data_IF_269991893324
#
_entry.id   IF_269991893324
#
_cell.length_a   1.000
_cell.length_b   1.000
_cell.length_c   1.000
_cell.angle_alpha   90.00
_cell.angle_beta   90.00
_cell.angle_gamma   90.00
#
_symmetry.space_group_name_H-M   'P 1'
#
loop_
_entity.id
_entity.type
_entity.pdbx_description
1 polymer ?
#
# COMPACT_ATOMS: atom_id res chain seq x y z
N UNK A 1 -22.73 -33.52 18.11
CA UNK A 1 -22.76 -31.38 17.52
C UNK A 1 -21.62 -31.11 17.31
N UNK A 2 -21.57 -31.10 15.67
CA UNK A 2 -20.24 -30.70 15.40
C UNK A 2 -20.06 -29.19 15.50
N UNK A 3 -18.65 -29.13 16.25
CA UNK A 3 -17.95 -27.97 16.93
C UNK A 3 -17.79 -26.45 15.60
N UNK A 4 -18.05 -25.53 16.30
CA UNK A 4 -17.96 -24.32 14.79
C UNK A 4 -16.75 -23.83 15.17
N UNK A 5 -15.83 -22.96 14.72
CA UNK A 5 -14.78 -22.26 14.54
C UNK A 5 -14.45 -21.25 16.05
N UNK A 6 -15.72 -20.58 16.00
CA UNK A 6 -16.12 -19.88 17.37
C UNK A 6 -15.89 -20.78 18.60
N UNK A 7 -16.43 -22.06 18.54
CA UNK A 7 -16.37 -23.52 19.68
C UNK A 7 -14.75 -23.40 19.61
N UNK A 8 -14.18 -23.91 19.23
CA UNK A 8 -12.60 -24.28 19.31
C UNK A 8 -11.59 -22.92 19.24
N UNK A 9 -11.97 -21.77 19.48
CA UNK A 9 -11.44 -20.89 20.40
C UNK A 9 -11.99 -20.46 21.55
N UNK A 10 -13.21 -21.04 22.09
CA UNK A 10 -13.69 -21.05 23.26
C UNK A 10 -12.84 -22.71 24.21
N UNK A 11 -12.90 -23.08 23.60
CA UNK A 11 -12.30 -24.44 23.61
C UNK A 11 -10.89 -24.02 24.17
N UNK A 12 -9.92 -23.18 23.15
CA UNK A 12 -8.51 -23.17 23.56
C UNK A 12 -8.48 -21.94 25.13
N UNK A 13 -9.61 -21.18 25.12
CA UNK A 13 -9.37 -20.70 26.52
C UNK A 13 -9.35 -21.63 27.89
N UNK A 14 -10.32 -23.13 27.35
CA UNK A 14 -10.71 -23.60 29.26
C UNK A 14 -9.53 -25.01 28.76
N UNK A 15 -9.38 -25.57 27.66
CA UNK A 15 -8.04 -26.59 27.23
C UNK A 15 -7.74 -26.21 25.75
N UNK A 16 -6.71 -25.62 26.11
CA UNK A 16 -5.63 -24.98 25.48
C UNK A 16 -5.15 -26.73 24.54
N UNK A 17 -4.82 -27.55 24.95
CA UNK A 17 -4.18 -28.77 24.14
C UNK A 17 -5.11 -29.60 23.53
N UNK A 18 -6.64 -29.70 24.40
CA UNK A 18 -7.45 -30.20 22.65
C UNK A 18 -8.08 -29.21 22.12
N UNK A 19 -8.08 -28.31 22.57
CA UNK A 19 -8.30 -27.31 20.56
C UNK A 19 -7.09 -27.76 19.96
N UNK A 20 -5.97 -27.58 20.13
CA UNK A 20 -4.69 -27.69 19.34
C UNK A 20 -4.92 -29.13 18.91
N UNK A 21 -4.85 -29.69 19.30
CA UNK A 21 -5.41 -31.35 18.57
C UNK A 21 -6.47 -31.25 17.58
N UNK A 22 -7.87 -30.64 18.11
CA UNK A 22 -8.55 -30.38 17.17
C UNK A 22 -8.15 -29.60 15.82
N UNK A 23 -7.16 -28.52 15.92
CA UNK A 23 -6.79 -28.00 14.65
C UNK A 23 -6.29 -28.64 14.12
N UNK A 24 -4.72 -29.44 14.61
CA UNK A 24 -4.15 -30.10 13.83
C UNK A 24 -4.64 -31.15 12.79
N UNK A 25 -6.02 -31.79 13.02
CA UNK A 25 -6.93 -33.06 12.45
C UNK A 25 -7.41 -31.45 11.81
N UNK A 26 -7.84 -30.80 11.51
CA UNK A 26 -8.73 -29.73 10.87
C UNK A 26 -7.46 -29.31 9.86
N UNK A 27 -6.16 -29.16 10.00
CA UNK A 27 -4.92 -28.49 9.16
C UNK A 27 -4.42 -30.07 8.51
N UNK A 28 -4.81 -31.00 9.04
CA UNK A 28 -4.45 -31.93 8.34
C UNK A 28 -5.48 -32.93 7.47
N UNK A 29 -6.46 -32.20 7.54
CA UNK A 29 -7.42 -33.15 6.44
C UNK A 29 -7.59 -31.90 5.52
N UNK A 30 -7.27 -30.47 5.72
CA UNK A 30 -7.68 -29.72 4.94
C UNK A 30 -6.82 -29.55 3.20
N UNK A 31 -4.92 -30.02 4.30
CA UNK A 31 -3.73 -30.33 3.01
C UNK A 31 -4.05 -31.79 2.18
N UNK A 32 -4.53 -32.39 2.52
CA UNK A 32 -4.94 -33.85 2.06
C UNK A 32 -6.16 -33.73 1.14
N UNK A 33 -6.58 -32.67 1.14
CA UNK A 33 -7.98 -32.43 0.18
C UNK A 33 -9.12 -32.99 0.86
N UNK A 34 -9.02 -33.64 2.80
CA UNK A 34 -9.87 -34.09 3.22
C UNK A 34 -11.17 -33.22 3.58
N UNK A 35 -12.63 -33.40 3.84
CA UNK A 35 -13.41 -32.77 4.70
C UNK A 35 -13.09 -32.69 5.95
N UNK A 36 -12.68 -31.71 6.41
CA UNK A 36 -12.55 -31.63 7.86
C UNK A 36 -13.30 -31.84 8.64
N UNK A 37 -12.88 -32.09 10.12
CA UNK A 37 -13.84 -32.03 11.42
C UNK A 37 -14.80 -30.77 11.43
N UNK A 38 -13.81 -30.08 11.77
CA UNK A 38 -14.39 -28.26 11.89
C UNK A 38 -13.93 -27.09 10.86
N UNK A 39 -15.15 -26.49 10.20
CA UNK A 39 -14.32 -25.40 9.47
C UNK A 39 -13.64 -24.90 10.10
N UNK A 40 -12.69 -24.17 8.97
CA UNK A 40 -11.13 -23.32 9.55
C UNK A 40 -12.19 -22.01 9.29
N UNK A 41 -11.22 -21.13 10.51
CA UNK A 41 -12.16 -19.86 10.65
C UNK A 41 -11.58 -18.72 8.71
N UNK A 42 -12.52 -18.48 8.51
CA UNK A 42 -12.38 -17.92 7.34
C UNK A 42 -11.35 -17.25 6.49
N UNK A 43 -10.74 -16.59 7.48
CA UNK A 43 -9.35 -15.51 6.97
C UNK A 43 -7.99 -16.75 7.31
N UNK A 44 -8.14 -18.13 8.28
CA UNK A 44 -7.28 -18.95 7.64
C UNK A 44 -7.90 -20.04 7.02
N UNK A 45 -8.87 -20.54 6.28
CA UNK A 45 -9.10 -20.78 4.93
C UNK A 45 -8.97 -20.15 3.73
N UNK A 46 -9.20 -19.07 3.42
CA UNK A 46 -8.57 -18.19 2.65
C UNK A 46 -6.78 -17.83 2.48
N UNK A 47 -6.62 -17.95 3.57
CA UNK A 47 -4.69 -17.92 3.77
C UNK A 47 -4.48 -19.29 3.39
N UNK A 48 -5.17 -20.31 3.61
CA UNK A 48 -4.20 -21.84 3.28
C UNK A 48 -4.63 -21.75 1.69
N UNK A 49 -5.72 -21.73 1.82
CA UNK A 49 -5.87 -21.78 0.03
C UNK A 49 -5.02 -20.80 -0.97
N UNK A 50 -4.58 -19.62 -0.27
CA UNK A 50 -3.12 -19.07 -1.31
C UNK A 50 -2.24 -19.70 -1.16
N UNK A 51 -1.53 -20.02 0.02
CA UNK A 51 -0.49 -21.01 -0.09
C UNK A 51 -0.85 -22.11 -0.93
N UNK A 52 -1.76 -23.27 -0.74
CA UNK A 52 -1.46 -24.50 -1.16
C UNK A 52 -1.68 -24.02 -2.84
N UNK A 53 -2.61 -22.95 -3.46
CA UNK A 53 -2.26 -22.58 -5.03
C UNK A 53 -0.66 -22.17 -5.07
N UNK A 54 0.09 -21.59 -4.26
CA UNK A 54 1.29 -21.00 -4.51
C UNK A 54 2.46 -21.96 -4.31
N UNK A 55 2.10 -23.13 -3.72
CA UNK A 55 3.02 -24.49 -3.74
C UNK A 55 3.83 -23.86 -2.36
N UNK A 56 3.42 -23.17 -1.55
CA UNK A 56 4.07 -23.50 -0.17
C UNK A 56 4.41 -24.59 0.40
N UNK A 57 5.43 -25.59 0.84
CA UNK A 57 5.51 -26.24 1.42
C UNK A 57 4.92 -25.98 2.86
N UNK A 58 4.29 -26.86 3.58
CA UNK A 58 3.80 -27.23 5.21
C UNK A 58 5.09 -27.50 6.23
N UNK A 59 6.24 -28.49 5.38
CA UNK A 59 7.49 -29.16 6.23
C UNK A 59 8.69 -28.19 6.02
N UNK A 60 8.85 -27.56 5.21
CA UNK A 60 9.31 -26.22 4.95
C UNK A 60 10.41 -25.55 6.18
N UNK A 61 11.44 -26.09 6.24
CA UNK A 61 12.23 -25.17 7.48
C UNK A 61 12.93 -23.75 7.13
N UNK A 62 11.84 -22.73 7.84
CA UNK A 62 12.70 -21.10 7.46
C UNK A 62 13.42 -20.80 7.97
N UNK A 63 14.60 -20.55 6.75
CA UNK A 63 16.18 -20.00 7.48
C UNK A 63 15.95 -19.07 5.84
N UNK A 64 15.10 -18.50 5.57
CA UNK A 64 14.70 -17.40 4.49
C UNK A 64 16.14 -16.04 4.64
N UNK A 65 16.46 -15.78 3.47
CA UNK A 65 17.69 -14.82 3.35
C UNK A 65 16.96 -13.44 4.48
N UNK A 66 17.79 -13.27 5.28
CA UNK A 66 17.94 -11.98 6.33
C UNK A 66 18.14 -10.61 5.71
N UNK A 67 17.73 -10.25 6.05
CA UNK A 67 18.52 -8.72 5.86
C UNK A 67 19.59 -8.64 6.16
N UNK A 68 20.70 -7.04 6.17
CA UNK A 68 21.80 -7.39 6.30
C UNK A 68 21.34 -6.23 7.74
N UNK A 69 21.86 -6.11 8.42
CA UNK A 69 22.14 -4.75 9.53
C UNK A 69 21.88 -3.54 9.29
N UNK A 70 22.77 -3.72 8.15
CA UNK A 70 22.44 -1.77 7.88
C UNK A 70 21.32 -1.70 7.06
N UNK A 71 21.07 -2.82 5.81
CA UNK A 71 19.50 -2.66 5.43
C UNK A 71 18.43 -2.04 6.70
N UNK A 72 18.36 -3.36 7.55
CA UNK A 72 17.34 -2.60 8.78
C UNK A 72 17.51 -1.88 9.25
N UNK A 73 18.56 -1.15 9.19
CA UNK A 73 18.47 0.10 10.11
C UNK A 73 18.18 1.02 8.83
N UNK A 74 18.51 1.25 7.35
CA UNK A 74 17.81 2.05 6.87
C UNK A 74 16.09 1.86 6.54
N UNK A 75 15.52 0.72 6.78
CA UNK A 75 14.51 0.93 6.73
C UNK A 75 13.67 1.15 7.82
N UNK A 76 14.12 0.85 8.83
CA UNK A 76 14.29 1.71 10.28
C UNK A 76 14.18 3.70 9.93
N UNK A 77 15.37 4.27 9.66
CA UNK A 77 14.92 5.40 9.47
C UNK A 77 14.06 5.63 8.77
N UNK A 78 13.88 5.45 7.77
CA UNK A 78 13.17 5.77 6.89
C UNK A 78 11.11 5.54 7.28
N UNK A 79 10.97 4.30 8.18
CA UNK A 79 9.93 4.34 8.34
C UNK A 79 8.88 5.27 9.24
N UNK A 80 7.52 5.32 9.17
CA UNK A 80 6.90 6.03 10.54
C UNK A 80 6.91 5.44 11.23
N UNK A 81 7.10 3.89 11.61
CA UNK A 81 6.47 3.33 12.73
C UNK A 81 7.54 3.66 13.81
N UNK A 82 8.79 4.41 13.57
CA UNK A 82 9.27 4.91 14.06
C UNK A 82 9.00 5.79 15.27
N UNK A 83 7.82 6.28 14.97
CA UNK A 83 7.73 7.65 15.56
C UNK A 83 6.71 7.17 16.37
N UNK A 84 5.81 5.78 16.15
CA UNK A 84 4.95 5.10 17.27
C UNK A 84 5.44 4.29 17.92
N UNK A 85 6.83 4.00 18.12
CA UNK A 85 7.34 2.59 18.69
C UNK A 85 7.13 3.26 20.31
N UNK A 86 7.22 4.66 20.68
CA UNK A 86 7.00 4.29 21.92
C UNK A 86 5.56 3.76 22.38
N UNK A 87 4.68 4.59 22.40
CA UNK A 87 3.40 4.08 21.95
C UNK A 87 3.05 2.61 21.91
N UNK A 88 3.73 1.69 20.84
CA UNK A 88 3.44 0.29 20.71
C UNK A 88 3.95 -0.48 22.13
N UNK A 89 5.66 0.28 22.94
CA UNK A 89 6.11 -0.25 23.88
C UNK A 89 5.50 0.06 25.14
N UNK A 90 4.80 0.90 25.09
CA UNK A 90 4.02 1.44 26.52
C UNK A 90 2.93 0.21 26.15
N UNK A 91 1.72 0.26 25.24
CA UNK A 91 0.81 -0.39 25.26
C UNK A 91 0.98 -1.88 25.31
N UNK A 92 2.05 -2.59 24.95
CA UNK A 92 2.11 -3.92 24.64
C UNK A 92 3.28 -4.72 25.44
N UNK A 93 4.78 -3.85 25.78
CA UNK A 93 5.53 -4.98 26.72
C UNK A 93 5.21 -5.31 28.12
N UNK A 94 4.62 -3.92 28.61
CA UNK A 94 4.24 -4.04 30.41
C UNK A 94 3.55 -5.66 30.27
N UNK A 95 2.93 -6.18 29.44
CA UNK A 95 2.31 -7.49 29.44
C UNK A 95 2.44 -8.41 28.38
N UNK A 96 3.54 -8.21 27.58
CA UNK A 96 3.92 -9.25 26.89
C UNK A 96 5.47 -9.37 27.94
N UNK A 97 6.61 -9.14 29.01
CA UNK A 97 6.88 -9.31 29.62
C UNK A 97 6.21 -10.04 30.83
N UNK A 98 5.41 -10.00 31.68
CA UNK A 98 4.78 -10.99 32.01
C UNK A 98 4.10 -12.34 31.60
N UNK A 99 3.98 -12.49 30.43
CA UNK A 99 3.00 -13.40 29.55
C UNK A 99 3.63 -14.38 29.01
N UNK A 100 5.37 -14.22 29.15
CA UNK A 100 6.24 -14.34 27.93
C UNK A 100 5.87 -14.30 26.30
N UNK A 101 5.94 -12.99 26.07
CA UNK A 101 5.05 -12.61 24.83
C UNK A 101 6.85 -12.24 24.20
N UNK A 102 7.07 -12.42 23.01
CA UNK A 102 7.80 -11.25 22.14
C UNK A 102 6.94 -10.13 21.50
N UNK A 103 6.83 -8.76 21.08
CA UNK A 103 6.16 -8.22 20.23
C UNK A 103 7.47 -7.71 19.16
N UNK A 104 6.84 -7.80 17.68
CA UNK A 104 7.51 -7.98 17.28
C UNK A 104 6.58 -6.84 16.22
N UNK A 105 7.37 -5.82 15.48
CA UNK A 105 7.06 -4.77 14.70
C UNK A 105 7.77 -5.19 13.51
N UNK A 106 6.69 -5.68 11.75
CA UNK A 106 7.00 -5.38 10.80
C UNK A 106 6.75 -4.52 9.62
N UNK A 107 7.79 -3.92 8.73
CA UNK A 107 7.12 -3.32 7.67
C UNK A 107 6.23 -3.86 6.57
N UNK A 108 5.46 -3.10 5.63
CA UNK A 108 4.36 -3.49 4.68
C UNK A 108 5.21 -4.47 3.82
N UNK A 109 6.59 -5.06 3.67
CA UNK A 109 6.66 -5.61 2.92
C UNK A 109 6.81 -7.09 4.03
N UNK A 110 6.44 -7.16 5.18
CA UNK A 110 6.75 -8.24 6.21
C UNK A 110 7.92 -8.35 6.59
N UNK A 111 8.97 -7.41 6.23
CA UNK A 111 10.61 -7.23 7.10
C UNK A 111 10.39 -7.22 8.14
N UNK A 112 10.64 -8.31 9.44
CA UNK A 112 10.83 -7.60 10.89
C UNK A 112 11.97 -6.65 10.67
N UNK A 113 11.60 -5.76 11.34
CA UNK A 113 12.19 -4.55 11.90
C UNK A 113 12.39 -4.14 13.37
N UNK A 114 11.51 -4.67 14.43
CA UNK A 114 11.61 -4.42 15.99
C UNK A 114 11.40 -5.72 16.09
N UNK A 115 11.72 -6.32 17.70
CA UNK A 115 11.44 -6.93 18.24
C UNK A 115 11.65 -7.04 19.92
N UNK A 116 11.04 -7.01 20.92
CA UNK A 116 11.07 -6.93 22.24
C UNK A 116 10.43 -8.01 23.34
N UNK A 117 11.03 -8.05 23.88
CA UNK A 117 10.42 -9.28 24.84
C UNK A 117 11.37 -9.30 26.12
N UNK A 118 10.89 -10.75 26.88
CA UNK A 118 12.15 -11.45 27.67
C UNK A 118 12.87 -12.36 27.57
N UNK A 119 14.17 -11.99 27.49
CA UNK A 119 15.47 -13.09 26.91
C UNK A 119 14.89 -14.42 26.99
N UNK A 120 14.38 -15.12 27.75
CA UNK A 120 13.73 -16.53 27.27
C UNK A 120 13.43 -16.79 26.03
N UNK A 121 11.99 -15.69 26.11
CA UNK A 121 11.08 -16.06 24.86
C UNK A 121 11.66 -15.28 23.27
N UNK A 122 12.94 -14.35 23.85
CA UNK A 122 13.69 -14.03 22.71
C UNK A 122 14.21 -15.43 21.96
N UNK A 123 14.93 -16.20 22.96
CA UNK A 123 15.46 -17.24 22.34
C UNK A 123 14.91 -18.60 21.70
N UNK A 124 13.89 -18.32 22.69
CA UNK A 124 12.90 -19.54 21.66
C UNK A 124 12.24 -18.91 20.56
N UNK A 125 12.13 -17.72 20.39
CA UNK A 125 11.78 -16.85 19.06
C UNK A 125 12.98 -17.26 17.73
N UNK A 126 13.76 -17.17 17.97
CA UNK A 126 15.29 -17.33 17.68
C UNK A 126 15.26 -18.61 16.44
N UNK A 127 14.76 -19.56 17.53
CA UNK A 127 14.50 -20.75 16.98
C UNK A 127 13.36 -21.14 15.84
N UNK A 128 12.78 -20.06 15.91
CA UNK A 128 11.85 -20.58 14.95
C UNK A 128 11.74 -19.18 13.70
N UNK A 129 12.99 -19.01 13.44
CA UNK A 129 12.90 -18.09 12.84
C UNK A 129 12.69 -16.41 13.06
N UNK A 130 11.98 -16.05 14.39
CA UNK A 130 11.69 -14.03 14.92
C UNK A 130 12.94 -13.82 14.44
N UNK A 131 13.79 -13.42 14.05
CA UNK A 131 15.17 -12.71 13.62
C UNK A 131 14.91 -11.42 12.86
N UNK A 132 15.40 -10.47 13.29
CA UNK A 132 15.85 -9.12 12.57
C UNK A 132 16.09 -9.33 11.54
N UNK A 133 15.36 -8.33 10.29
CA UNK A 133 15.25 -8.68 9.13
C UNK A 133 14.96 -10.19 8.22
N UNK A 134 14.36 -10.66 9.17
CA UNK A 134 13.70 -11.48 8.76
C UNK A 134 12.09 -11.69 7.80
N UNK A 135 12.37 -12.36 6.46
CA UNK A 135 10.92 -12.45 5.73
C UNK A 135 9.67 -13.43 6.20
N UNK A 136 8.47 -12.56 6.91
CA UNK A 136 7.35 -13.03 7.37
C UNK A 136 5.83 -13.15 6.30
N UNK A 137 6.55 -12.92 4.86
CA UNK A 137 5.64 -12.68 4.26
C UNK A 137 4.92 -14.26 4.15
N UNK A 138 3.17 -13.76 3.98
CA UNK A 138 2.36 -15.35 4.09
C UNK A 138 2.92 -15.82 2.75
N UNK A 139 3.17 -15.75 1.51
CA UNK A 139 4.12 -16.16 0.67
C UNK A 139 5.51 -17.26 0.81
N UNK A 140 5.99 -16.53 1.76
CA UNK A 140 7.22 -17.60 2.44
C UNK A 140 7.05 -18.15 3.89
N UNK A 141 6.43 -17.32 4.71
CA UNK A 141 6.29 -18.73 5.80
C UNK A 141 4.78 -18.99 5.86
N UNK A 142 3.92 -18.82 5.23
CA UNK A 142 2.89 -18.97 5.07
C UNK A 142 1.84 -18.38 5.54
N UNK A 143 0.39 -19.63 6.40
CA UNK A 143 -0.09 -18.10 7.42
C UNK A 143 0.58 -18.41 9.43
N UNK A 144 0.18 -16.94 9.36
CA UNK A 144 1.33 -16.24 10.36
C UNK A 144 0.23 -14.74 10.48
N UNK A 145 1.62 -14.54 12.16
CA UNK A 145 0.64 -13.44 12.86
C UNK A 145 1.20 -12.12 12.38
N UNK A 146 1.80 -11.78 11.14
CA UNK A 146 2.78 -10.88 10.34
C UNK A 146 2.23 -11.44 9.05
N UNK A 147 2.32 -12.15 8.28
CA UNK A 147 2.12 -11.51 6.92
C UNK A 147 0.24 -11.94 6.34
N UNK A 148 -0.02 -12.65 7.28
CA UNK A 148 -1.77 -13.08 6.91
C UNK A 148 -2.32 -11.97 7.71
N UNK A 149 -1.97 -10.99 8.42
CA UNK A 149 -2.58 -9.50 8.88
C UNK A 149 -2.35 -8.67 7.09
N UNK A 150 -1.28 -8.26 7.06
CA UNK A 150 -0.58 -7.82 6.12
C UNK A 150 -1.48 -7.91 4.63
N UNK A 151 -1.58 -9.37 4.14
CA UNK A 151 -2.83 -9.58 3.14
C UNK A 151 -4.34 -9.56 3.54
N UNK A 152 -4.50 -9.72 4.43
CA UNK A 152 -6.21 -9.39 4.91
C UNK A 152 -6.75 -8.22 5.24
N UNK A 153 -5.50 -7.25 5.66
CA UNK A 153 -5.64 -5.39 6.09
C UNK A 153 -6.29 -5.45 6.87
N UNK A 154 -6.63 -6.76 8.53
CA UNK A 154 -7.27 -6.33 9.09
C UNK A 154 -6.39 -7.13 10.56
N UNK A 155 -6.95 -6.89 11.66
CA UNK A 155 -6.33 -7.97 13.00
C UNK A 155 -6.61 -9.51 12.84
N UNK A 156 -5.59 -10.50 12.64
CA UNK A 156 -5.51 -11.85 12.84
C UNK A 156 -4.85 -12.47 14.15
N UNK A 157 -5.43 -13.22 14.57
CA UNK A 157 -4.58 -13.94 15.70
C UNK A 157 -4.54 -15.67 14.95
N UNK A 158 -3.62 -16.24 15.36
CA UNK A 158 -3.43 -17.53 14.64
C UNK A 158 -2.68 -18.02 15.36
N UNK A 159 -3.47 -19.35 15.87
CA UNK A 159 -3.35 -19.98 17.06
C UNK A 159 -3.13 -21.98 16.55
N UNK A 160 -1.94 -22.03 17.54
CA UNK A 160 -1.51 -23.83 16.72
C UNK A 160 -1.57 -23.95 15.60
N UNK A 161 -2.37 -25.03 14.99
CA UNK A 161 -2.11 -25.72 13.66
C UNK A 161 -2.84 -24.40 12.78
N UNK A 162 -3.48 -23.03 13.44
CA UNK A 162 -3.73 -22.77 12.33
C UNK A 162 -3.16 -21.85 11.66
N UNK A 163 -1.26 -22.24 11.83
CA UNK A 163 0.29 -21.56 11.22
C UNK A 163 -0.44 -22.72 10.12
N UNK A 164 0.16 -22.45 8.50
CA UNK A 164 0.42 -23.53 8.18
C UNK A 164 1.64 -24.29 7.72
N UNK A 165 2.43 -23.24 8.47
CA UNK A 165 4.06 -24.16 8.78
C UNK A 165 4.05 -25.11 10.12
N UNK A 166 4.39 -26.38 10.22
CA UNK A 166 4.20 -27.02 11.23
C UNK A 166 5.55 -26.93 12.29
N UNK A 167 6.71 -25.70 11.91
CA UNK A 167 7.38 -25.49 13.02
C UNK A 167 7.03 -24.57 13.46
N UNK A 168 5.76 -23.51 13.33
CA UNK A 168 5.22 -22.41 13.77
C UNK A 168 4.06 -22.73 15.08
N UNK A 169 3.30 -24.15 14.71
CA UNK A 169 2.09 -24.85 15.43
C UNK A 169 2.12 -24.76 17.13
N UNK A 170 3.57 -24.35 17.64
CA UNK A 170 3.44 -24.39 19.36
C UNK A 170 3.63 -22.90 19.65
N UNK A 171 2.86 -22.01 18.89
CA UNK A 171 3.32 -20.83 18.79
C UNK A 171 1.34 -20.36 18.78
N UNK A 172 1.48 -19.24 19.61
CA UNK A 172 0.22 -17.85 19.09
C UNK A 172 0.66 -16.95 18.87
N UNK A 173 0.11 -16.13 17.71
CA UNK A 173 0.46 -14.97 17.27
C UNK A 173 -0.98 -14.36 16.81
N UNK A 174 -0.72 -12.79 17.66
CA UNK A 174 -1.83 -11.78 16.95
C UNK A 174 -1.04 -10.51 16.79
N UNK A 175 -1.59 -10.81 15.27
CA UNK A 175 -0.77 -9.41 14.54
C UNK A 175 -1.90 -8.33 14.24
N UNK A 176 -1.69 -7.41 14.20
CA UNK A 176 -2.92 -6.05 13.71
C UNK A 176 -1.96 -5.03 13.01
N UNK A 177 -2.63 -4.73 11.76
CA UNK A 177 -1.63 -3.77 10.71
C UNK A 177 -2.29 -2.31 11.22
N UNK A 178 -0.96 -1.46 10.96
CA UNK A 178 -0.91 0.14 11.16
C UNK A 178 -0.77 0.77 10.11
N UNK A 179 -2.02 1.30 9.78
CA UNK A 179 -2.07 1.99 8.29
C UNK A 179 -2.14 4.19 8.70
N UNK A 180 -1.19 4.54 7.78
CA UNK A 180 -1.01 5.97 7.39
C UNK A 180 -2.32 6.15 7.60
N UNK A 181 -2.64 7.28 8.46
CA UNK A 181 -4.20 7.85 8.65
C UNK A 181 -4.12 9.17 8.02
N UNK A 182 -3.13 9.63 6.98
CA UNK A 182 -3.14 10.66 6.02
C UNK A 182 -3.83 9.65 4.81
N UNK A 183 -3.29 8.56 4.48
CA UNK A 183 -4.01 7.86 2.35
C UNK A 183 -4.32 6.65 2.78
N UNK A 184 -4.03 5.49 3.92
CA UNK A 184 -5.02 4.49 4.16
C UNK A 184 -3.67 3.54 3.56
N UNK A 185 -2.15 4.18 3.23
CA UNK A 185 -1.42 2.94 3.31
C UNK A 185 -1.02 2.29 4.44
N UNK A 186 -0.73 0.89 4.25
CA UNK A 186 0.16 -0.28 4.98
C UNK A 186 0.99 0.40 5.66
N UNK A 187 1.49 1.03 6.70
CA UNK A 187 3.15 1.16 7.24
C UNK A 187 3.73 -0.20 7.78
N UNK A 188 3.27 -1.19 8.26
CA UNK A 188 3.82 -2.31 9.13
C UNK A 188 2.35 -2.88 9.31
N UNK A 189 2.87 -4.07 10.57
CA UNK A 189 1.95 -4.86 11.02
C UNK A 189 2.66 -4.75 13.03
N UNK A 190 1.78 -4.78 13.58
CA UNK A 190 2.31 -4.96 15.16
C UNK A 190 2.08 -6.58 15.30
N UNK A 191 2.97 -7.29 16.08
CA UNK A 191 2.35 -8.91 16.10
C UNK A 191 2.99 -9.05 17.89
N UNK A 192 2.12 -9.65 18.41
CA UNK A 192 2.46 -10.43 20.02
C UNK A 192 2.42 -11.96 19.68
N UNK A 193 3.48 -11.99 19.70
CA UNK A 193 3.71 -13.78 20.05
C UNK A 193 4.04 -14.74 21.27
N UNK A 194 3.51 -15.77 21.32
CA UNK A 194 4.00 -16.80 22.80
C UNK A 194 4.31 -17.94 22.58
N UNK A 195 4.55 -18.66 23.31
CA UNK A 195 3.86 -20.00 23.48
C UNK A 195 2.57 -20.05 23.59
N UNK A 196 2.04 -21.36 23.04
CA UNK A 196 1.04 -21.83 22.58
C UNK A 196 -0.50 -21.72 24.10
N UNK A 197 0.48 -22.02 24.82
CA UNK A 197 -0.36 -21.71 26.74
C UNK A 197 -0.48 -20.52 26.81
N UNK A 198 -0.05 -19.43 26.04
CA UNK A 198 -0.19 -18.11 26.75
C UNK A 198 -2.00 -17.47 25.90
N UNK A 199 -2.17 -18.07 24.73
CA UNK A 199 -2.87 -17.84 24.27
C UNK A 199 -4.45 -17.50 24.88
N UNK A 200 -5.11 -16.57 24.10
CA UNK A 200 -5.73 -15.60 24.86
C UNK A 200 -7.08 -15.09 23.67
N UNK A 201 -8.13 -14.99 23.45
CA UNK A 201 -9.38 -14.45 22.86
C UNK A 201 -9.07 -12.63 22.67
N UNK A 202 -8.80 -11.71 24.11
CA UNK A 202 -8.78 -11.06 24.16
C UNK A 202 -7.61 -10.16 23.57
N UNK A 203 -6.36 -10.98 23.74
CA UNK A 203 -5.09 -10.43 22.66
C UNK A 203 -5.18 -10.15 21.47
N UNK A 204 -6.32 -10.08 20.82
CA UNK A 204 -6.51 -9.66 19.26
C UNK A 204 -7.69 -8.25 19.75
N UNK A 205 -8.14 -7.93 20.51
CA UNK A 205 -8.97 -6.75 20.69
C UNK A 205 -8.09 -5.69 21.55
N UNK A 206 -7.10 -6.45 22.23
CA UNK A 206 -5.65 -5.79 22.77
C UNK A 206 -4.76 -4.86 21.80
N UNK A 207 -4.22 -5.98 21.40
CA UNK A 207 -3.25 -5.86 19.78
C UNK A 207 -4.05 -5.02 18.98
N UNK A 208 -5.01 -4.44 18.28
CA UNK A 208 -5.71 -4.05 17.66
C UNK A 208 -5.96 -2.69 18.24
N UNK A 209 -6.36 -2.63 19.27
CA UNK A 209 -6.11 -1.52 20.28
C UNK A 209 -5.32 -0.67 20.42
N UNK A 210 -4.34 -1.18 20.44
CA UNK A 210 -3.03 -0.49 20.35
C UNK A 210 -2.56 -0.03 19.33
N UNK A 211 -2.23 -1.22 17.96
CA UNK A 211 -2.69 -0.74 17.27
C UNK A 211 -3.46 0.77 16.55
N UNK A 212 -4.22 1.08 16.87
CA UNK A 212 -5.31 1.94 16.56
C UNK A 212 -4.89 3.34 17.26
N UNK A 213 -4.63 3.18 18.58
CA UNK A 213 -3.39 3.90 19.54
C UNK A 213 -2.42 4.45 18.69
N UNK A 214 -1.50 3.66 17.74
CA UNK A 214 -0.09 4.17 16.91
C UNK A 214 -1.09 4.68 16.19
N UNK A 215 -2.15 4.70 15.43
CA UNK A 215 -2.41 5.48 14.20
C UNK A 215 -3.26 7.02 14.29
N UNK A 216 -3.37 7.10 15.61
CA UNK A 216 -3.59 8.07 16.30
C UNK A 216 -2.93 8.96 16.57
N UNK A 217 -1.94 8.32 17.31
CA UNK A 217 -0.83 9.15 17.47
C UNK A 217 0.24 9.80 16.42
N UNK A 218 0.16 9.11 14.70
CA UNK A 218 0.11 9.51 13.69
C UNK A 218 -0.53 10.30 12.96
N UNK A 219 -1.32 10.52 13.26
CA UNK A 219 -2.40 11.41 12.75
C UNK A 219 -2.55 12.61 13.69
N UNK A 220 -1.84 12.92 15.31
CA UNK A 220 -1.74 14.29 16.22
C UNK A 220 -0.48 14.79 15.77
N UNK A 221 0.46 14.12 14.70
CA UNK A 221 2.18 14.27 14.57
C UNK A 221 1.90 14.76 13.65
N UNK A 222 1.27 14.76 12.86
CA UNK A 222 0.66 15.05 11.04
C UNK A 222 -0.13 16.05 11.40
N UNK A 223 -1.40 16.16 11.92
CA UNK A 223 -1.86 17.80 12.33
C UNK A 223 -1.45 18.23 13.29
N UNK A 224 -0.23 17.95 14.16
CA UNK A 224 0.59 19.52 14.83
C UNK A 224 2.09 19.67 13.47
N UNK A 225 2.20 18.77 12.77
CA UNK A 225 3.27 19.20 11.69
C UNK A 225 2.24 20.26 11.06
N UNK A 226 1.72 20.27 10.51
CA UNK A 226 0.55 21.14 9.32
C UNK A 226 0.40 22.58 9.95
N UNK A 227 -0.13 22.05 11.36
CA UNK A 227 -0.27 23.71 12.23
C UNK A 227 0.76 24.75 12.59
N UNK A 228 2.02 24.02 12.71
CA UNK A 228 3.18 24.82 13.06
C UNK A 228 3.41 25.54 11.33
N UNK A 229 3.28 24.65 9.91
CA UNK A 229 3.92 24.62 8.92
C UNK A 229 2.31 26.14 8.67
N UNK A 230 1.32 25.87 9.09
CA UNK A 230 0.20 27.51 9.18
C UNK A 230 0.70 28.24 9.68
N UNK A 231 1.43 27.99 10.90
CA UNK A 231 1.41 29.52 12.02
C UNK A 231 2.78 30.06 10.94
N UNK A 232 3.78 29.64 10.17
CA UNK A 232 4.61 30.00 9.70
C UNK A 232 3.94 30.81 8.20
N UNK A 233 3.08 29.99 7.57
CA UNK A 233 2.76 30.40 6.29
C UNK A 233 1.57 31.60 6.13
N UNK A 234 1.06 31.89 7.41
CA UNK A 234 -0.21 32.81 7.34
C UNK A 234 0.18 34.20 7.05
N UNK A 235 1.42 34.57 7.65
CA UNK A 235 2.25 36.05 7.29
C UNK A 235 2.33 36.01 6.02
N UNK A 236 3.10 35.09 5.04
CA UNK A 236 3.34 34.88 4.25
C UNK A 236 2.27 35.32 3.43
N UNK A 237 1.55 34.54 3.44
CA UNK A 237 0.06 34.23 2.86
C UNK A 237 -0.97 35.16 2.80
N UNK A 238 -0.80 36.26 3.88
CA UNK A 238 -1.78 37.13 3.96
C UNK A 238 -1.26 38.44 3.06
N UNK A 239 0.37 38.72 2.18
CA UNK A 239 0.53 39.67 1.77
C UNK A 239 0.82 39.30 0.22
N UNK A 240 0.18 38.08 -0.10
CA UNK A 240 0.49 36.98 -1.38
C UNK A 240 -1.20 37.72 -1.93
N UNK A 241 -0.67 38.60 -3.33
CA UNK A 241 -1.98 39.43 -3.82
C UNK A 241 -2.28 37.60 -4.54
N UNK A 242 -3.07 37.35 -5.02
CA UNK A 242 -3.32 35.78 -5.88
C UNK A 242 -3.53 34.96 -5.37
N UNK A 243 -3.43 33.33 -6.13
CA UNK A 243 -3.80 32.30 -5.58
C UNK A 243 -2.59 31.79 -4.99
N UNK A 244 -1.88 31.06 -3.59
CA UNK A 244 -1.45 30.63 -3.54
C UNK A 244 -1.61 29.65 -1.84
N UNK A 245 -1.11 28.24 -2.02
CA UNK A 245 -0.80 27.51 -0.92
C UNK A 245 0.47 27.00 -0.60
N UNK A 246 0.67 26.82 0.84
CA UNK A 246 0.95 26.59 1.60
C UNK A 246 1.41 24.71 2.08
N UNK A 247 2.01 23.93 1.92
CA UNK A 247 2.22 22.23 1.53
C UNK A 247 3.55 22.10 2.33
N UNK A 248 3.38 20.78 3.27
CA UNK A 248 4.90 20.13 3.78
C UNK A 248 5.09 19.32 2.56
N UNK A 249 6.22 18.78 3.06
CA UNK A 249 7.53 17.95 2.36
C UNK A 249 6.56 16.89 1.25
N UNK A 250 5.43 16.26 1.48
CA UNK A 250 4.81 15.32 0.80
C UNK A 250 3.64 16.33 0.32
N UNK A 251 3.43 17.43 0.30
CA UNK A 251 2.47 17.73 -0.46
C UNK A 251 1.17 18.03 0.41
N UNK A 252 1.22 17.55 1.62
CA UNK A 252 -0.20 18.05 2.63
C UNK A 252 -0.35 19.32 2.86
N UNK A 253 -1.65 20.07 2.68
CA UNK A 253 -1.76 21.65 2.53
C UNK A 253 -2.33 21.88 4.20
N UNK A 254 -1.24 22.81 4.47
CA UNK A 254 -1.50 23.54 5.65
C UNK A 254 -2.39 25.25 5.59
N UNK A 255 -2.15 25.34 4.45
CA UNK A 255 -3.01 27.05 4.11
C UNK A 255 -3.09 27.25 2.96
N UNK A 256 -4.06 28.03 2.36
CA UNK A 256 -4.40 28.50 1.12
C UNK A 256 -5.00 30.03 0.92
N UNK A 257 -4.16 30.66 0.26
CA UNK A 257 -5.21 32.13 -0.45
C UNK A 257 -5.62 32.19 -1.83
N UNK A 258 -6.80 32.98 -1.96
CA UNK A 258 -7.14 32.81 -3.28
C UNK A 258 -7.71 31.68 -4.19
N UNK A 259 -7.44 30.75 -3.12
CA UNK A 259 -8.71 29.45 -4.35
C UNK A 259 -8.90 28.51 -3.42
N UNK A 260 -9.91 27.71 -3.95
CA UNK A 260 -10.60 26.95 -3.29
C UNK A 260 -9.61 25.63 -2.57
N UNK A 261 -9.75 25.22 -1.26
CA UNK A 261 -8.47 24.27 -0.40
C UNK A 261 -8.56 22.90 -1.00
N UNK A 262 -7.29 22.19 -1.44
CA UNK A 262 -7.09 21.27 -1.43
C UNK A 262 -6.70 19.99 -0.45
N UNK A 263 -6.56 18.95 -0.24
CA UNK A 263 -5.95 18.33 0.67
C UNK A 263 -4.34 18.30 1.00
N UNK A 264 -4.23 18.17 -0.43
CA UNK A 264 -3.02 17.44 -0.44
C UNK A 264 -2.50 18.04 -2.02
N UNK A 265 -1.59 18.69 -2.25
CA UNK A 265 -0.87 19.18 -3.97
C UNK A 265 0.31 17.87 -4.41
N UNK A 266 -0.01 17.28 -5.62
CA UNK A 266 0.97 15.89 -5.58
C UNK A 266 2.42 17.34 -6.30
N UNK A 267 2.96 16.84 -5.57
CA UNK A 267 4.69 17.37 -5.71
C UNK A 267 5.91 15.95 -5.94
N UNK A 268 6.31 16.87 -6.79
CA UNK A 268 7.31 15.40 -7.34
C UNK A 268 8.59 15.28 -6.79
N UNK A 269 9.06 14.29 -6.32
CA UNK A 269 9.99 13.57 -5.68
C UNK A 269 11.48 14.52 -4.83
N UNK A 270 11.35 15.08 -6.26
CA UNK A 270 12.84 16.06 -6.28
C UNK A 270 11.78 17.59 -6.44
N UNK A 271 10.98 17.92 -6.16
CA UNK A 271 10.85 19.54 -5.91
C UNK A 271 12.20 20.30 -5.77
N UNK A 272 12.29 21.51 -6.52
CA UNK A 272 13.20 22.48 -6.12
C UNK A 272 12.60 23.79 -6.58
N UNK A 273 13.39 25.16 -6.01
CA UNK A 273 12.74 25.76 -5.97
C UNK A 273 12.77 26.74 -7.63
N UNK A 274 12.00 28.32 -7.79
CA UNK A 274 12.01 28.56 -8.72
C UNK A 274 10.70 28.13 -9.63
N UNK A 275 10.57 28.41 -10.89
CA UNK A 275 8.99 28.54 -11.72
C UNK A 275 9.14 26.95 -12.11
N UNK A 276 7.98 26.29 -12.00
CA UNK A 276 7.76 25.14 -11.83
C UNK A 276 6.27 24.65 -12.35
N UNK A 277 5.94 23.58 -12.94
CA UNK A 277 4.69 23.37 -13.55
C UNK A 277 4.31 22.31 -12.49
N UNK A 278 3.21 22.45 -11.97
CA UNK A 278 2.16 21.43 -10.80
C UNK A 278 1.01 21.39 -11.28
N UNK A 279 0.76 20.26 -10.93
CA UNK A 279 -0.85 19.53 -11.36
C UNK A 279 -1.57 19.76 -10.27
N UNK A 280 -2.54 20.44 -10.50
CA UNK A 280 -3.42 21.04 -10.81
C UNK A 280 -3.35 21.83 -11.53
N UNK A 281 -2.31 22.47 -10.48
CA UNK A 281 -2.21 24.43 -10.66
C UNK A 281 -1.68 24.78 -11.63
N UNK A 282 -0.79 24.37 -12.58
CA UNK A 282 -0.70 24.65 -13.72
C UNK A 282 1.05 25.25 -13.53
N UNK A 283 1.32 25.97 -13.92
CA UNK A 283 2.92 27.20 -13.99
C UNK A 283 2.54 28.12 -12.38
N UNK A 284 3.71 27.88 -11.48
CA UNK A 284 3.84 27.70 -10.33
C UNK A 284 5.34 28.53 -9.92
N UNK A 285 5.22 29.35 -8.92
CA UNK A 285 6.66 29.64 -8.11
C UNK A 285 6.57 28.97 -6.49
N UNK A 286 7.57 28.15 -6.28
CA UNK A 286 7.79 27.37 -5.39
C UNK A 286 9.02 28.12 -4.91
N UNK A 287 8.69 28.75 -3.65
CA UNK A 287 9.41 29.16 -2.65
C UNK A 287 9.94 27.91 -0.97
N UNK A 288 10.85 27.95 -0.53
CA UNK A 288 10.72 27.32 0.47
C UNK A 288 10.42 27.94 2.00
N UNK A 289 9.50 27.16 2.69
CA UNK A 289 9.19 27.39 3.99
C UNK A 289 9.76 26.60 5.24
N UNK A 290 9.59 26.66 6.31
CA UNK A 290 10.09 26.45 7.13
C UNK A 290 9.21 25.06 7.61
N UNK A 291 9.56 23.84 7.35
CA UNK A 291 8.72 22.48 7.19
C UNK A 291 7.80 22.48 6.06
N UNK A 292 8.15 23.06 4.71
CA UNK A 292 7.96 23.30 3.30
C UNK A 292 7.67 23.97 2.62
N UNK A 293 6.44 23.96 1.68
CA UNK A 293 7.06 24.96 0.64
C UNK A 293 5.84 25.96 0.53
N UNK A 294 6.21 26.92 0.05
CA UNK A 294 4.83 28.13 -0.90
C UNK A 294 5.09 27.83 -2.12
N UNK A 295 3.87 27.47 -2.48
CA UNK A 295 3.27 27.42 -4.08
C UNK A 295 2.57 28.83 -4.57
N UNK A 296 3.21 29.30 -4.92
CA UNK A 296 2.24 30.52 -6.05
C UNK A 296 1.58 30.29 -7.16
N UNK A 297 0.58 30.24 -7.28
CA UNK A 297 0.30 30.12 -8.51
C UNK A 297 -0.23 31.17 -9.74
N UNK A 298 0.58 30.89 -10.92
CA UNK A 298 0.82 31.98 -11.63
C UNK A 298 -0.98 32.41 -12.58
N UNK A 299 -1.48 33.43 -12.26
CA UNK A 299 -2.73 33.72 -13.02
C UNK A 299 -2.22 34.32 -14.38
N UNK A 300 -1.06 33.94 -14.87
CA UNK A 300 -0.77 34.82 -16.18
C UNK A 300 -1.35 33.14 -17.23
N UNK A 301 -2.31 33.38 -18.63
CA UNK A 301 -2.10 32.47 -19.61
C UNK A 301 -0.73 31.71 -19.85
N UNK A 302 -0.49 30.49 -19.64
CA UNK A 302 0.61 29.68 -19.97
C UNK A 302 0.62 29.70 -21.62
N UNK A 303 1.71 30.29 -22.29
CA UNK A 303 1.60 30.45 -23.40
C UNK A 303 1.35 29.05 -23.74
N UNK A 304 0.25 28.75 -24.77
CA UNK A 304 0.31 27.44 -25.82
C UNK A 304 1.28 26.75 -26.06
N UNK A 305 2.58 26.23 -25.15
CA UNK A 305 3.16 25.71 -25.71
C UNK A 305 2.55 24.22 -25.31
N UNK A 306 2.78 23.64 -25.97
CA UNK A 306 2.41 21.93 -26.31
C UNK A 306 2.90 21.23 -24.80
N UNK A 307 1.53 20.94 -24.03
CA UNK A 307 2.31 19.81 -22.87
C UNK A 307 2.61 18.83 -23.03
N UNK A 308 3.74 18.23 -23.45
CA UNK A 308 4.10 16.95 -24.21
C UNK A 308 3.97 16.12 -22.54
N UNK A 309 2.89 15.01 -23.00
CA UNK A 309 2.76 14.09 -21.88
C UNK A 309 3.36 12.68 -22.51
N UNK A 310 4.07 12.28 -21.92
CA UNK A 310 4.75 10.60 -22.34
C UNK A 310 4.31 9.78 -21.27
N UNK A 311 3.58 8.73 -22.24
CA UNK A 311 3.10 7.50 -20.88
C UNK A 311 3.78 6.41 -21.21
N UNK A 312 4.96 5.76 -20.61
CA UNK A 312 5.54 5.29 -20.58
C UNK A 312 5.23 3.77 -19.88
N UNK A 313 4.90 2.71 -21.11
CA UNK A 313 4.67 1.12 -20.51
C UNK A 313 5.66 0.58 -21.10
N UNK A 314 6.78 0.76 -21.56
CA UNK A 314 8.03 -0.56 -21.81
C UNK A 314 8.33 -1.23 -20.78
N UNK A 315 8.37 -0.75 -19.70
CA UNK A 315 8.48 -1.75 -18.54
C UNK A 315 7.15 -2.82 -18.01
N UNK A 316 7.48 -3.94 -17.73
CA UNK A 316 6.23 -5.07 -17.26
C UNK A 316 5.86 -4.96 -15.65
N UNK A 317 6.37 -4.09 -15.06
CA UNK A 317 5.98 -3.39 -13.38
C UNK A 317 5.94 -2.43 -13.27
N UNK A 318 6.73 -1.45 -14.06
CA UNK A 318 6.57 -0.08 -13.89
C UNK A 318 6.62 0.68 -15.02
N UNK A 319 4.94 1.60 -14.74
CA UNK A 319 4.42 2.60 -15.65
C UNK A 319 4.56 3.70 -15.13
N UNK A 320 4.78 4.78 -16.01
CA UNK A 320 5.03 5.95 -15.76
C UNK A 320 4.46 6.87 -16.60
N UNK A 321 3.98 8.20 -15.71
CA UNK A 321 3.60 9.56 -16.78
C UNK A 321 4.42 10.50 -16.47
N UNK A 322 5.13 11.22 -17.49
CA UNK A 322 5.55 11.87 -17.52
C UNK A 322 4.89 13.45 -18.24
N UNK A 323 4.88 14.41 -17.95
CA UNK A 323 4.14 15.46 -17.96
C UNK A 323 5.67 16.44 -17.74
N UNK A 324 5.76 17.18 -19.52
CA UNK A 324 6.78 18.39 -19.74
C UNK A 324 6.12 19.28 -20.42
N UNK A 325 6.97 20.58 -20.24
CA UNK A 325 6.47 22.08 -20.79
C UNK A 325 7.84 23.00 -20.39
N UNK A 326 7.46 24.14 -20.93
CA UNK A 326 8.48 24.93 -20.48
C UNK A 326 9.23 25.31 -19.26
N UNK A 327 8.20 25.07 -18.26
CA UNK A 327 8.90 25.25 -16.51
C UNK A 327 9.18 23.89 -16.08
N UNK A 328 9.67 22.80 -16.72
CA UNK A 328 10.47 21.74 -16.46
C UNK A 328 9.03 20.52 -16.47
N UNK A 329 9.80 19.45 -16.37
CA UNK A 329 8.92 18.08 -16.16
C UNK A 329 9.07 17.55 -14.55
N UNK A 330 7.85 16.70 -14.78
CA UNK A 330 7.04 16.32 -13.79
C UNK A 330 6.85 14.51 -14.38
N UNK A 331 7.15 13.46 -13.28
CA UNK A 331 6.69 12.07 -13.74
C UNK A 331 6.10 11.33 -12.41
N UNK A 332 5.17 10.78 -12.80
CA UNK A 332 4.20 9.43 -11.55
C UNK A 332 4.26 8.47 -12.18
N UNK A 333 5.00 7.38 -10.83
CA UNK A 333 4.27 6.18 -11.05
C UNK A 333 3.14 5.76 -11.40
N UNK A 334 2.78 4.81 -11.92
CA UNK A 334 1.33 4.76 -12.57
C UNK A 334 0.97 3.19 -11.63
N UNK A 335 -0.53 3.33 -10.90
CA UNK A 335 -0.80 2.06 -10.41
C UNK A 335 -1.38 1.10 -11.80
N UNK A 336 -1.80 -0.42 -11.99
CA UNK A 336 -1.56 -1.03 -13.00
C UNK A 336 -3.43 -0.76 -13.48
N UNK A 337 -3.71 -0.25 -12.71
CA UNK A 337 -5.53 0.38 -13.08
C UNK A 337 -5.48 2.03 -14.38
N UNK A 338 -4.54 2.79 -13.39
CA UNK A 338 -4.70 4.23 -13.83
C UNK A 338 -3.57 3.61 -15.30
N UNK A 339 -2.64 3.29 -15.12
CA UNK A 339 -1.44 2.80 -16.94
C UNK A 339 -3.07 2.60 -17.73
N UNK A 340 -3.66 1.50 -17.46
CA UNK A 340 -4.92 0.67 -18.65
C UNK A 340 -5.87 1.88 -18.65
N UNK A 341 -6.39 2.71 -17.65
CA UNK A 341 -6.74 4.23 -18.38
C UNK A 341 -6.14 5.02 -19.30
N UNK A 342 -4.92 5.46 -18.66
CA UNK A 342 -4.59 6.74 -19.44
C UNK A 342 -4.38 5.80 -21.23
N UNK A 343 -3.94 4.52 -21.04
CA UNK A 343 -3.50 4.26 -22.29
C UNK A 343 -4.80 4.71 -23.38
N UNK A 344 -6.32 3.47 -22.52
CA UNK A 344 -7.49 3.69 -23.20
C UNK A 344 -7.59 5.43 -24.01
N UNK A 345 -7.09 6.09 -23.36
CA UNK A 345 -7.49 7.37 -23.39
C UNK A 345 -6.28 7.77 -24.76
N UNK A 346 -5.37 7.54 -24.51
CA UNK A 346 -4.27 7.99 -25.26
C UNK A 346 -4.84 7.56 -26.43
N UNK A 347 -5.53 6.46 -26.97
CA UNK A 347 -5.90 5.36 -27.95
C UNK A 347 -7.70 6.26 -28.61
N UNK A 348 -7.94 6.54 -27.78
CA UNK A 348 -9.20 7.42 -27.74
C UNK A 348 -9.40 9.08 -27.51
N UNK A 349 -8.69 9.53 -28.80
CA UNK A 349 -8.38 10.79 -28.79
C UNK A 349 -9.35 11.66 -28.78
N UNK A 350 -10.81 11.35 -29.33
CA UNK A 350 -12.03 12.16 -29.40
C UNK A 350 -12.80 11.95 -28.05
N UNK A 351 -12.20 11.21 -27.45
CA UNK A 351 -13.11 10.77 -25.82
C UNK A 351 -13.57 9.69 -25.76
N UNK A 352 -13.52 9.22 -24.19
CA UNK A 352 -14.63 8.32 -23.76
C UNK A 352 -15.25 8.22 -22.82
N UNK A 353 -16.87 8.08 -23.09
CA UNK A 353 -17.90 8.12 -22.05
C UNK A 353 -17.45 6.71 -20.63
N UNK A 354 -17.76 7.49 -19.58
CA UNK A 354 -17.97 6.56 -18.51
C UNK A 354 -18.14 5.15 -18.71
N UNK A 355 -19.55 4.96 -19.50
CA UNK A 355 -20.06 3.31 -19.51
C UNK A 355 -18.99 2.89 -20.63
N UNK A 356 -18.34 3.43 -22.02
CA UNK A 356 -17.72 3.27 -22.91
C UNK A 356 -16.13 2.45 -22.16
N UNK A 357 -15.52 3.37 -21.47
CA UNK A 357 -14.39 3.18 -20.46
C UNK A 357 -14.14 2.01 -19.34
N UNK A 358 -16.26 1.51 -18.85
CA UNK A 358 -16.20 0.38 -18.19
C UNK A 358 -16.41 -0.79 -18.50
N UNK A 359 -16.82 -0.29 -19.92
CA UNK A 359 -16.64 -1.64 -20.50
C UNK A 359 -15.33 -2.00 -21.56
N UNK A 360 -14.46 -0.93 -21.73
CA UNK A 360 -12.97 -1.22 -22.11
C UNK A 360 -12.44 -1.97 -21.26
N UNK A 361 -12.62 -1.49 -19.70
CA UNK A 361 -11.44 -2.06 -18.99
C UNK A 361 -11.95 -3.48 -17.91
N UNK A 362 -13.36 -3.45 -17.72
CA UNK A 362 -14.15 -4.53 -17.32
C UNK A 362 -15.05 -5.54 -17.69
N UNK A 363 -14.96 -4.98 -19.51
CA UNK A 363 -16.49 -6.26 -20.27
C UNK A 363 -17.94 -5.56 -19.62
N UNK A 364 -17.89 -4.92 -18.74
CA UNK A 364 -19.52 -4.54 -18.18
C UNK A 364 -19.57 -3.04 -18.35
N UNK A 365 -20.34 -2.37 -19.04
CA UNK A 365 -21.03 -0.77 -19.21
C UNK A 365 -21.23 -0.32 -17.42
N UNK A 366 -21.88 -1.39 -17.16
CA UNK A 366 -22.57 -0.62 -15.92
C UNK A 366 -21.58 -0.16 -15.05
N UNK A 367 -20.35 -0.68 -14.66
CA UNK A 367 -19.50 -0.36 -13.75
C UNK A 367 -18.89 1.29 -14.02
N UNK A 368 -19.76 2.43 -14.23
CA UNK A 368 -19.75 3.47 -14.46
C UNK A 368 -19.49 4.31 -13.14
N UNK A 369 -19.76 3.87 -11.53
CA UNK A 369 -19.17 4.30 -10.54
C UNK A 369 -17.89 3.99 -10.11
N UNK A 370 -17.49 3.08 -10.84
CA UNK A 370 -15.32 2.26 -10.71
C UNK A 370 -14.51 3.56 -11.43
N UNK A 371 -15.21 3.71 -12.23
CA UNK A 371 -14.75 4.02 -13.18
C UNK A 371 -14.39 5.29 -13.23
N UNK A 372 -15.89 6.20 -12.70
CA UNK A 372 -15.52 7.58 -12.14
C UNK A 372 -14.91 7.88 -11.01
N UNK A 373 -14.60 7.08 -9.91
CA UNK A 373 -13.57 6.84 -8.70
C UNK A 373 -12.10 6.88 -8.97
N UNK A 374 -12.06 6.19 -10.08
CA UNK A 374 -10.69 5.76 -10.77
C UNK A 374 -10.31 6.89 -11.52
N UNK A 375 -11.17 7.90 -12.47
CA UNK A 375 -10.66 8.50 -12.93
C UNK A 375 -10.54 10.09 -11.95
N UNK A 376 -11.31 10.11 -11.01
CA UNK A 376 -11.13 11.12 -10.23
C UNK A 376 -9.69 10.91 -9.57
N UNK A 377 -9.35 10.42 -9.58
CA UNK A 377 -8.15 9.49 -8.84
C UNK A 377 -7.06 10.47 -9.57
N UNK A 378 -7.11 9.56 -10.79
CA UNK A 378 -5.85 10.45 -12.38
C UNK A 378 -6.20 11.88 -12.57
N UNK A 379 -7.43 12.15 -12.17
CA UNK A 379 -7.17 13.90 -12.24
C UNK A 379 -6.71 14.70 -11.41
N UNK A 380 -6.28 14.21 -10.46
CA UNK A 380 -5.75 14.66 -9.17
C UNK A 380 -4.11 14.83 -9.35
N UNK A 381 -3.62 14.11 -10.06
CA UNK A 381 -2.21 14.22 -10.66
C UNK A 381 -2.37 14.80 -11.96
N UNK A 382 -3.40 14.54 -13.13
CA UNK A 382 -2.93 15.08 -14.27
C UNK A 382 -4.58 16.36 -14.81
N UNK A 383 -5.13 16.91 -13.41
CA UNK A 383 -5.79 17.89 -13.29
C UNK A 383 -6.88 18.54 -15.12
N UNK A 384 -5.63 19.81 -14.86
CA UNK A 384 -5.73 20.55 -16.57
C UNK A 384 -5.49 19.94 -17.85
N UNK A 385 -4.83 18.30 -17.66
CA UNK A 385 -4.95 17.56 -18.92
C UNK A 385 -5.46 16.74 -19.35
N UNK A 386 -6.64 16.75 -18.81
CA UNK A 386 -7.65 15.59 -18.55
C UNK A 386 -9.22 15.86 -18.85
N UNK A 387 -9.90 16.14 -19.89
CA UNK A 387 -11.69 16.55 -19.38
C UNK A 387 -12.56 15.39 -19.00
N UNK A 388 -13.61 15.88 -18.78
CA UNK A 388 -14.31 14.50 -18.11
C UNK A 388 -15.81 14.46 -18.56
N UNK A 389 -15.86 14.83 -19.54
CA UNK A 389 -17.50 14.90 -20.61
C UNK A 389 -16.74 15.00 -21.95
N UNK A 390 -16.56 14.24 -22.64
CA UNK A 390 -15.86 12.68 -22.44
C UNK A 390 -14.89 12.98 -21.87
N UNK A 391 -14.36 11.78 -20.88
CA UNK A 391 -12.72 11.70 -20.87
C UNK A 391 -12.02 11.48 -21.72
N UNK A 392 -11.16 12.46 -22.15
CA UNK A 392 -9.69 12.63 -22.95
C UNK A 392 -8.59 13.59 -22.24
N UNK A 393 -7.61 13.48 -23.50
CA UNK A 393 -6.99 14.60 -22.99
C UNK A 393 -6.63 15.82 -23.57
N UNK A 394 -6.78 16.91 -22.90
CA UNK A 394 -6.97 18.12 -23.66
C UNK A 394 -6.21 18.23 -24.91
N UNK A 395 -6.73 19.40 -25.86
CA UNK A 395 -6.41 19.22 -27.15
C UNK A 395 -4.43 20.10 -27.22
N UNK A 396 -4.25 20.74 -26.06
CA UNK A 396 -3.38 21.04 -25.42
C UNK A 396 -2.09 20.20 -25.03
N UNK A 397 -2.54 18.53 -25.09
CA UNK A 397 -1.59 17.97 -24.71
C UNK A 397 -0.94 17.30 -25.56
N UNK A 398 0.58 17.27 -26.21
CA UNK A 398 1.21 16.12 -26.67
C UNK A 398 1.32 14.86 -26.24
N UNK A 399 1.13 14.15 -26.53
CA UNK A 399 0.46 12.94 -25.93
C UNK A 399 1.10 11.69 -26.60
N UNK A 400 1.95 11.40 -26.28
CA UNK A 400 3.33 10.45 -26.71
C UNK A 400 3.03 8.64 -26.00
N UNK A 401 3.25 7.55 -26.47
CA UNK A 401 2.45 6.69 -25.79
C UNK A 401 4.10 5.72 -26.07
N UNK A 402 4.84 5.34 -25.07
CA UNK A 402 5.93 4.51 -25.13
C UNK A 402 5.70 3.14 -25.23
N UNK A 403 5.91 1.86 -25.84
CA UNK A 403 4.97 0.82 -25.96
C UNK A 403 6.79 -0.27 -25.55
N UNK A 404 6.05 -1.43 -24.97
CA UNK A 404 6.94 -2.32 -24.92
C UNK A 404 7.54 -2.86 -26.68
N UNK A 405 8.66 -3.99 -26.61
CA UNK A 405 8.90 -3.89 -28.17
C UNK A 405 8.43 -5.79 -28.14
N UNK A 406 7.59 -6.08 -27.11
CA UNK A 406 6.83 -7.16 -27.57
C UNK A 406 5.23 -6.47 -26.94
N UNK A 407 4.29 -6.99 -27.72
CA UNK A 407 2.87 -6.27 -27.53
C UNK A 407 2.61 -7.44 -26.17
N UNK A 408 3.15 -8.47 -26.42
CA UNK A 408 2.51 -9.08 -25.18
C UNK A 408 2.97 -8.69 -23.62
N UNK A 409 4.10 -7.75 -23.41
CA UNK A 409 4.51 -7.63 -22.47
C UNK A 409 3.43 -5.88 -22.21
N UNK A 410 3.17 -5.28 -22.88
CA UNK A 410 1.75 -4.71 -22.66
C UNK A 410 1.13 -4.41 -21.46
N UNK A 411 0.96 -4.12 -20.46
CA UNK A 411 0.50 -4.15 -18.94
C UNK A 411 0.15 -5.82 -18.53
N UNK A 412 1.12 -6.52 -18.66
CA UNK A 412 0.94 -8.27 -18.44
C UNK A 412 0.29 -8.60 -17.69
N UNK A 413 -0.14 -8.21 -16.66
CA UNK A 413 -1.14 -8.15 -15.21
C UNK A 413 -2.59 -7.96 -15.70
N UNK A 414 -2.67 -6.74 -16.82
CA UNK A 414 -4.01 -6.14 -16.82
C UNK A 414 -4.99 -7.80 -17.52
N UNK A 415 -6.32 -7.42 -17.01
CA UNK A 415 -7.42 -8.45 -17.62
C UNK A 415 -8.75 -7.18 -18.22
N UNK A 416 -8.11 -5.87 -18.83
CA UNK A 416 -9.37 -5.27 -19.29
C UNK A 416 -9.45 -6.04 -20.89
N UNK A 417 -10.73 -6.33 -21.09
CA UNK A 417 -11.18 -6.72 -22.66
C UNK A 417 -9.71 -5.88 -23.71
N UNK A 418 -10.06 -4.30 -23.99
CA UNK A 418 -9.48 -3.47 -24.71
C UNK A 418 -7.79 -3.71 -24.73
N UNK A 419 -7.40 -3.79 -23.69
CA UNK A 419 -5.81 -3.71 -23.73
C UNK A 419 -5.73 -5.36 -23.91
N UNK A 420 -6.19 -6.43 -23.47
CA UNK A 420 -6.18 -7.76 -24.25
C UNK A 420 -5.88 -7.85 -26.08
N UNK A 421 -6.96 -7.28 -26.00
CA UNK A 421 -6.97 -6.80 -27.78
C UNK A 421 -5.84 -6.08 -28.37
N UNK A 422 -5.17 -5.18 -27.80
CA UNK A 422 -4.19 -4.52 -28.14
C UNK A 422 -2.83 -5.18 -27.81
N UNK A 423 -3.21 -6.37 -27.17
CA UNK A 423 -1.70 -7.14 -27.31
C UNK A 423 -1.07 -8.46 -28.24
N UNK A 424 -3.12 -8.60 -28.84
CA UNK A 424 -2.58 -9.54 -30.64
C UNK A 424 -2.01 -8.25 -31.54
N UNK A 425 -1.35 -9.32 -32.61
CA UNK A 425 -0.25 -8.65 -33.67
C UNK A 425 -1.90 -8.26 -34.56
N UNK A 426 -2.00 -7.38 -34.70
CA UNK A 426 -2.72 -6.83 -35.92
C UNK A 426 -1.96 -6.36 -36.83
N UNK A 427 -2.81 -6.27 -38.11
CA UNK A 427 -2.37 -5.48 -39.24
C UNK A 427 -2.53 -4.50 -39.19
N UNK A 428 -2.41 -3.71 -38.67
CA UNK A 428 -2.54 -1.84 -38.76
C UNK A 428 -1.12 -1.40 -38.81
N UNK A 429 -0.94 -1.00 -40.25
CA UNK A 429 0.20 -0.01 -40.07
C UNK A 429 0.17 1.61 -39.52
N UNK A 430 0.83 1.57 -38.76
CA UNK A 430 1.33 3.29 -38.19
C UNK A 430 1.70 3.64 -36.60
N UNK A 431 1.30 2.56 -35.72
CA UNK A 431 1.27 3.29 -34.33
C UNK A 431 2.67 2.71 -33.88
N UNK A 432 3.57 1.87 -34.16
CA UNK A 432 4.51 1.22 -33.41
C UNK A 432 5.73 2.12 -34.06
N UNK A 433 6.22 3.12 -33.07
CA UNK A 433 7.71 3.88 -33.36
C UNK A 433 8.27 2.91 -31.77
N UNK A 434 9.43 1.95 -32.48
CA UNK A 434 10.32 1.60 -31.86
C UNK A 434 11.54 2.83 -30.98
N UNK A 435 11.25 2.43 -29.25
CA UNK A 435 12.29 2.97 -28.93
C UNK A 435 13.95 3.34 -29.66
N UNK A 436 14.54 4.17 -29.56
CA UNK A 436 16.01 4.24 -30.15
C UNK A 436 16.78 3.07 -29.39
N UNK A 437 17.54 2.03 -30.25
CA UNK A 437 18.36 1.96 -29.95
C UNK A 437 20.09 2.50 -29.20
N UNK A 438 20.45 2.30 -27.69
CA UNK A 438 21.34 2.95 -27.48
C UNK A 438 21.61 2.12 -25.92
#
# INVERSE_FOLDING_TARGET
MALSPTDVTQLAVVDTARAARVLSDVRSAALSGQRAPVAPRPVIEQSWGRMLRSGVDPDHDFRTGLLSQEEVRLRREVSELRHVLPVLREGLLSVADTAHHIMVIADADGRVLWREGSSPVLRKADGTGFELGADWRESVIGTNGIGTPVVARRPVQVFASEHFVRSQTSWTCTGAPITDPRDGRLLGVVDVSGPLETMHPATLAWVDSVAKLAESKLRELHLGSLERLRSVAAPVLARVGGRALAVDRDGWTAAVTGMPYTSRAFLPKSLSTGLRWLPPFGLCTVEPLAGGWLIRVSDEPVPRVATRVVLDLTQSRRWTVTVSGSAGSWSHELSPRHAELLYLLALHRDGRGAAGLAEDVFGDPARTVTVRAEMSRVRRYLGGLLEHRPYRFTEGADVEVLLPADPRDLLPHSTAPAVISGRAPDDTPGMYRSAPSE
#
